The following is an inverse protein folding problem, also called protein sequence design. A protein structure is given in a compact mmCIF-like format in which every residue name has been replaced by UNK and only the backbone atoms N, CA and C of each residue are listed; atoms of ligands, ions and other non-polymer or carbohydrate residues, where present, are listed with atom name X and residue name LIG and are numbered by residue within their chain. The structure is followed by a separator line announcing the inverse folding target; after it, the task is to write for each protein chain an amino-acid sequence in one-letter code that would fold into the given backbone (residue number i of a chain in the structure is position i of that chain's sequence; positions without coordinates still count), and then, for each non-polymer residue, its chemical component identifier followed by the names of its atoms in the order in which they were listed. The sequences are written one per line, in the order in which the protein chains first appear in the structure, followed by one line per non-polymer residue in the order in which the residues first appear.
data_IF_048328178247
#
_entry.id   IF_048328178247
#
_cell.length_a   1.000
_cell.length_b   1.000
_cell.length_c   1.000
_cell.angle_alpha   90.00
_cell.angle_beta   90.00
_cell.angle_gamma   90.00
#
_symmetry.space_group_name_H-M   'P 1'
#
loop_
_entity.id
_entity.type
_entity.pdbx_description
1 polymer ?
#
# COMPACT_ATOMS: atom_id res chain seq x y z
N UNK A 1 -6.07 18.27 -2.37
CA UNK A 1 -7.60 18.15 -2.06
C UNK A 1 -7.54 16.07 -2.32
N UNK A 2 -5.85 15.41 -2.88
CA UNK A 2 -6.40 14.23 -3.18
C UNK A 2 -6.59 13.02 -2.00
N UNK A 3 -6.36 13.99 -0.40
CA UNK A 3 -5.85 12.82 0.87
C UNK A 3 -7.93 12.36 1.14
N UNK A 4 -8.24 13.79 0.92
CA UNK A 4 -9.31 13.89 1.66
C UNK A 4 -11.21 12.69 1.14
N UNK A 5 -10.41 12.62 -0.06
CA UNK A 5 -11.53 11.66 -0.84
C UNK A 5 -11.30 10.07 -0.52
N UNK A 6 -9.79 10.03 -0.28
CA UNK A 6 -9.44 8.55 -0.63
C UNK A 6 -9.54 7.85 1.22
N UNK A 7 -9.23 8.91 2.05
CA UNK A 7 -9.91 8.36 3.14
C UNK A 7 -11.29 8.26 3.81
N UNK A 8 -12.17 9.26 2.72
CA UNK A 8 -13.55 9.08 3.26
C UNK A 8 -14.55 7.71 1.92
N UNK A 9 -13.63 7.33 0.88
CA UNK A 9 -14.11 6.23 0.40
C UNK A 9 -13.58 4.83 1.11
N UNK A 10 -12.05 4.83 1.81
CA UNK A 10 -11.96 3.60 2.29
C UNK A 10 -12.26 3.58 3.97
N UNK A 11 -13.07 4.73 4.54
CA UNK A 11 -13.05 4.26 5.84
C UNK A 11 -14.70 3.86 6.00
N UNK A 12 -15.56 4.17 5.05
CA UNK A 12 -17.24 3.57 4.45
C UNK A 12 -17.14 2.23 3.93
N UNK A 13 -16.06 2.16 2.92
CA UNK A 13 -16.63 0.96 2.10
C UNK A 13 -15.50 -0.07 1.31
N UNK A 14 -14.35 -0.12 2.49
CA UNK A 14 -13.06 -0.90 2.44
C UNK A 14 -13.27 -2.38 2.82
N UNK A 15 -12.47 -3.53 2.51
CA UNK A 15 -12.34 -4.72 2.83
C UNK A 15 -10.70 -4.65 3.43
N UNK A 16 -11.13 -5.55 4.16
CA UNK A 16 -9.50 -6.10 4.94
C UNK A 16 -8.96 -7.06 4.36
N UNK A 17 -8.16 -6.88 4.37
CA UNK A 17 -6.68 -8.37 3.37
C UNK A 17 -5.28 -8.25 4.07
N UNK A 18 -4.55 -9.21 4.05
CA UNK A 18 -3.21 -9.43 4.50
C UNK A 18 -2.43 -9.14 3.74
N UNK A 19 -1.03 -8.47 3.17
CA UNK A 19 -0.49 -8.20 1.92
C UNK A 19 1.01 -8.81 2.73
N UNK A 20 1.71 -8.99 1.99
CA UNK A 20 3.19 -9.15 1.87
C UNK A 20 4.37 -8.22 1.36
N UNK A 21 5.32 -7.66 1.98
CA UNK A 21 6.02 -7.02 1.39
C UNK A 21 7.46 -7.48 0.33
N UNK A 22 7.08 -7.40 -0.71
CA UNK A 22 7.76 -7.38 -1.69
C UNK A 22 8.94 -6.33 -2.50
N UNK A 23 10.17 -7.03 -3.07
CA UNK A 23 11.21 -6.35 -3.63
C UNK A 23 11.19 -5.25 -4.57
N UNK A 24 10.13 -4.89 -4.27
CA UNK A 24 9.73 -3.72 -5.80
C UNK A 24 9.74 -2.27 -4.71
N UNK A 25 10.95 -1.82 -5.38
CA UNK A 25 11.34 -0.15 -4.42
C UNK A 25 10.71 0.99 -5.48
N UNK A 26 10.15 1.85 -4.22
CA UNK A 26 9.29 2.84 -4.86
C UNK A 26 10.31 4.07 -3.98
N UNK A 27 10.98 5.05 -5.04
CA UNK A 27 11.52 5.69 -4.76
C UNK A 27 10.51 7.14 -4.75
N UNK A 28 11.28 8.18 -4.02
CA UNK A 28 10.72 9.15 -3.76
C UNK A 28 11.00 10.77 -4.03
N UNK A 29 10.79 11.55 -4.46
CA UNK A 29 11.62 12.80 -5.24
C UNK A 29 12.54 12.63 -6.02
N UNK A 30 13.75 13.35 -5.63
CA UNK A 30 14.93 13.62 -6.44
C UNK A 30 15.45 12.26 -6.02
N UNK A 31 15.29 11.08 -5.72
CA UNK A 31 16.12 10.21 -4.58
C UNK A 31 16.84 8.97 -5.24
N UNK A 32 17.65 9.42 -6.70
CA UNK A 32 18.79 8.79 -6.86
C UNK A 32 20.22 9.21 -5.93
N UNK A 33 19.81 10.36 -5.09
CA UNK A 33 20.51 11.68 -4.56
C UNK A 33 20.48 11.17 -3.32
N UNK A 34 18.98 11.64 -2.67
CA UNK A 34 18.42 11.02 -1.24
C UNK A 34 18.67 9.33 -1.14
N UNK A 35 18.67 8.97 -1.48
CA UNK A 35 18.02 7.07 -1.51
C UNK A 35 17.31 7.07 -1.06
N UNK A 36 15.99 7.54 -0.59
CA UNK A 36 14.56 7.29 0.03
C UNK A 36 13.90 6.56 -0.87
N UNK A 37 13.33 5.20 -0.67
CA UNK A 37 12.20 4.51 -0.91
C UNK A 37 11.63 3.35 0.05
N UNK A 38 10.43 3.15 -0.52
CA UNK A 38 10.09 2.31 0.31
C UNK A 38 9.31 0.92 -0.79
N UNK A 39 9.24 0.29 0.07
CA UNK A 39 8.92 -1.52 -1.13
C UNK A 39 7.24 -1.33 -1.47
N UNK A 40 6.98 -2.17 -2.49
CA UNK A 40 5.66 -2.35 -2.37
C UNK A 40 5.24 -3.13 -1.23
N UNK A 41 4.02 -3.46 -1.08
CA UNK A 41 3.39 -4.98 -0.80
C UNK A 41 2.29 -5.36 -1.57
N UNK A 42 1.91 -6.52 -1.64
CA UNK A 42 1.23 -7.77 -2.57
C UNK A 42 0.70 -8.30 -2.29
N UNK A 43 -1.09 -7.94 -2.38
CA UNK A 43 -2.53 -9.10 -1.91
C UNK A 43 -2.88 -9.08 -3.81
N UNK A 44 -3.59 -10.36 -3.32
CA UNK A 44 -4.55 -11.01 -3.77
C UNK A 44 -6.18 -10.61 -3.52
N UNK A 45 -6.93 -10.58 -4.78
CA UNK A 45 -8.41 -9.90 -4.72
C UNK A 45 -8.78 -11.30 -5.71
N UNK A 46 -10.11 -12.43 -5.59
CA UNK A 46 -10.24 -12.34 -6.80
C UNK A 46 -9.35 -13.55 -7.99
N UNK A 47 -8.41 -13.45 -7.16
CA UNK A 47 -7.14 -14.30 -8.49
C UNK A 47 -6.09 -13.28 -9.08
N UNK A 48 -6.36 -12.25 -8.50
CA UNK A 48 -5.82 -11.07 -9.45
C UNK A 48 -5.04 -10.69 -8.17
N UNK A 49 -3.28 -10.54 -8.79
CA UNK A 49 -2.37 -9.89 -7.99
C UNK A 49 -2.58 -8.42 -8.47
N UNK A 50 -2.20 -7.55 -6.89
CA UNK A 50 -2.56 -6.21 -6.70
C UNK A 50 -0.78 -5.27 -6.17
N UNK A 51 -0.43 -4.64 -6.83
CA UNK A 51 0.81 -4.18 -5.88
C UNK A 51 0.22 -2.31 -5.69
N UNK A 52 0.88 -1.78 -4.79
CA UNK A 52 1.20 -0.54 -3.86
C UNK A 52 2.16 -0.43 -3.62
N UNK A 53 2.90 0.70 -3.80
CA UNK A 53 3.58 1.39 -2.54
C UNK A 53 3.30 0.85 -1.03
N UNK A 54 3.94 0.80 0.01
CA UNK A 54 3.67 0.72 1.10
C UNK A 54 3.69 1.88 2.06
N UNK A 55 4.70 3.07 1.23
CA UNK A 55 5.30 4.14 1.88
C UNK A 55 5.41 4.21 3.42
N UNK A 56 6.59 2.77 3.45
CA UNK A 56 6.73 3.01 4.78
C UNK A 56 8.07 2.62 4.62
N UNK A 57 9.93 3.15 4.82
CA UNK A 57 10.60 2.51 4.95
C UNK A 57 11.35 2.11 5.98
N UNK A 58 10.26 1.47 6.59
CA UNK A 58 10.68 0.33 7.81
C UNK A 58 10.27 -0.83 7.44
N UNK A 59 9.41 -1.39 6.84
CA UNK A 59 9.17 -2.47 6.06
C UNK A 59 10.17 -3.15 5.72
N UNK A 60 9.95 -4.53 5.88
CA UNK A 60 10.96 -5.32 5.00
C UNK A 60 10.83 -6.05 4.30
N UNK A 61 11.07 -6.54 3.88
CA UNK A 61 10.64 -7.83 2.31
C UNK A 61 10.30 -8.93 3.27
N UNK A 62 9.34 -9.40 2.55
CA UNK A 62 8.14 -11.05 3.49
C UNK A 62 8.01 -10.26 4.66
N UNK A 63 7.45 -9.47 5.00
CA UNK A 63 6.54 -8.43 5.94
C UNK A 63 5.01 -9.03 5.93
N UNK A 64 4.40 -9.61 6.87
CA UNK A 64 2.97 -9.09 6.45
C UNK A 64 2.37 -8.44 7.24
N UNK A 65 1.30 -7.55 6.48
CA UNK A 65 0.78 -6.24 7.10
C UNK A 65 -0.10 -6.34 7.03
N UNK A 66 -1.59 -5.81 7.59
CA UNK A 66 -2.86 -5.37 7.20
C UNK A 66 -3.20 -4.51 6.22
N UNK A 67 -3.75 -4.64 5.59
CA UNK A 67 -4.15 -3.77 4.09
C UNK A 67 -5.87 -3.16 4.49
N UNK A 68 -6.27 -2.01 4.16
CA UNK A 68 -7.54 -2.21 3.17
C UNK A 68 -7.89 -1.28 2.20
N UNK A 69 -8.95 -1.85 1.25
CA UNK A 69 -8.88 -1.40 -0.30
C UNK A 69 -10.29 -1.70 -0.07
N UNK A 70 -10.59 -0.92 -1.16
CA UNK A 70 -11.67 -0.88 -2.34
C UNK A 70 -12.27 -2.00 -2.61
N UNK A 71 -13.53 -2.77 -2.93
CA UNK A 71 -13.59 -3.90 -3.19
C UNK A 71 -13.86 -3.70 -4.74
N UNK A 72 -14.40 -2.25 -5.27
CA UNK A 72 -14.97 -1.98 -6.81
C UNK A 72 -13.64 -1.76 -7.42
N UNK A 73 -12.38 -1.24 -6.48
CA UNK A 73 -10.96 -0.31 -7.01
C UNK A 73 -9.97 -1.07 -6.48
N UNK A 74 -9.44 -2.70 -6.27
CA UNK A 74 -8.89 -3.03 -5.44
C UNK A 74 -7.31 -2.14 -5.46
N UNK A 75 -6.60 -1.11 -6.38
CA UNK A 75 -5.22 -0.96 -6.65
C UNK A 75 -5.95 0.74 -5.38
N UNK A 76 -7.26 0.80 -5.14
CA UNK A 76 -7.08 1.94 -4.08
C UNK A 76 -7.14 0.96 -2.56
N UNK A 77 -5.62 0.94 -1.96
CA UNK A 77 -5.29 0.86 -1.13
C UNK A 77 -4.64 1.17 -0.10
N UNK A 78 -4.71 0.83 1.35
CA UNK A 78 -3.59 1.60 2.22
C UNK A 78 -3.29 0.80 3.17
N UNK A 79 -2.31 0.78 4.07
CA UNK A 79 -2.01 -0.02 5.16
C UNK A 79 -3.05 0.59 6.41
N UNK A 80 -2.90 -0.72 6.89
CA UNK A 80 -3.94 0.24 8.17
C UNK A 80 -3.13 0.10 9.02
N UNK A 81 -3.03 1.17 9.97
CA UNK A 81 -2.03 1.76 10.86
C UNK A 81 -0.79 2.37 10.62
N UNK A 82 -0.92 3.64 10.13
CA UNK A 82 0.17 4.60 10.55
C UNK A 82 -0.13 5.51 11.54
N UNK A 83 -0.29 4.86 13.25
CA UNK A 83 -0.65 5.69 14.23
C UNK A 83 0.83 6.23 14.21
#
# INVERSE_FOLDING_TARGET
MRGNLKNYLLNNNSEITKAIIVNEENYWGNSPVSKKFSYSYEFTVEGKIYREDSRNEKLKIGDSILIEYLNSYPKFSRIMNEK
#
